data_IF_666457258860
#
_entry.id   IF_666457258860
#
_cell.length_a   1.000
_cell.length_b   1.000
_cell.length_c   1.000
_cell.angle_alpha   90.00
_cell.angle_beta   90.00
_cell.angle_gamma   90.00
#
_symmetry.space_group_name_H-M   'P 1'
#
loop_
_entity.id
_entity.type
_entity.pdbx_description
1 polymer ?
#
# COMPACT_ATOMS: atom_id res chain seq x y z
N UNK A 1 -47.93 2.48 37.23
CA UNK A 1 -46.94 1.87 37.21
C UNK A 1 -46.96 2.31 35.40
N UNK A 2 -45.92 3.63 35.07
CA UNK A 2 -46.06 4.03 34.02
C UNK A 2 -44.99 3.31 33.55
N UNK A 3 -45.37 2.01 31.84
CA UNK A 3 -44.09 1.00 31.65
C UNK A 3 -43.33 2.10 30.85
N UNK A 4 -42.15 2.64 30.81
CA UNK A 4 -41.43 3.41 29.99
C UNK A 4 -41.01 2.39 28.54
N UNK A 5 -41.51 2.22 27.54
CA UNK A 5 -41.52 1.86 26.36
C UNK A 5 -39.80 2.18 25.29
N UNK A 6 -38.81 1.84 26.23
CA UNK A 6 -37.42 2.32 25.12
C UNK A 6 -37.32 1.88 24.38
N UNK A 7 -37.96 2.37 23.16
CA UNK A 7 -37.36 2.26 21.39
C UNK A 7 -36.39 2.05 21.25
N UNK A 8 -36.05 0.58 20.82
CA UNK A 8 -34.73 0.24 20.19
C UNK A 8 -34.61 1.35 18.88
N UNK A 9 -33.46 1.71 18.81
CA UNK A 9 -32.96 2.42 17.52
C UNK A 9 -32.31 1.38 16.82
N UNK A 10 -32.48 0.49 15.84
CA UNK A 10 -31.59 0.32 15.04
C UNK A 10 -31.25 0.66 14.29
N UNK A 11 -30.24 0.19 14.07
CA UNK A 11 -29.33 0.42 12.74
C UNK A 11 -30.50 0.77 11.29
N UNK A 12 -30.43 1.13 10.26
CA UNK A 12 -31.33 1.69 9.12
C UNK A 12 -30.64 0.35 8.19
N UNK A 13 -31.02 -0.35 7.03
CA UNK A 13 -30.85 -0.75 5.93
C UNK A 13 -30.00 0.58 5.10
N UNK A 14 -30.46 1.46 4.96
CA UNK A 14 -29.94 3.09 4.50
C UNK A 14 -28.08 3.20 4.70
N UNK A 15 -28.51 3.13 6.58
CA UNK A 15 -27.15 3.29 6.84
C UNK A 15 -26.13 2.61 6.69
N UNK A 16 -26.24 0.93 6.49
CA UNK A 16 -25.60 0.01 5.69
C UNK A 16 -24.93 0.42 4.55
N UNK A 17 -25.71 0.85 3.58
CA UNK A 17 -25.48 1.14 2.46
C UNK A 17 -24.48 1.97 2.17
N UNK A 18 -24.87 3.39 2.94
CA UNK A 18 -24.04 4.45 3.02
C UNK A 18 -22.43 4.36 3.47
N UNK A 19 -22.40 3.41 4.39
CA UNK A 19 -21.26 2.49 4.83
C UNK A 19 -20.33 1.83 3.57
N UNK A 20 -20.86 0.85 3.68
CA UNK A 20 -19.82 -0.02 2.24
C UNK A 20 -20.09 1.03 1.04
N UNK A 21 -20.86 1.52 0.80
CA UNK A 21 -20.62 2.54 -0.12
C UNK A 21 -19.11 3.75 0.01
N UNK A 22 -19.33 4.46 0.90
CA UNK A 22 -18.11 5.18 1.56
C UNK A 22 -16.55 4.21 1.35
N UNK A 23 -16.49 2.82 2.51
CA UNK A 23 -15.71 2.05 1.86
C UNK A 23 -14.97 1.99 0.95
N UNK A 24 -15.94 1.28 -0.37
CA UNK A 24 -15.31 0.43 -1.83
C UNK A 24 -14.86 2.26 -2.18
N UNK A 25 -15.18 3.33 -2.14
CA UNK A 25 -14.15 4.55 -2.49
C UNK A 25 -13.22 5.05 -2.17
N UNK A 26 -13.02 4.21 -0.77
CA UNK A 26 -11.91 4.59 -0.25
C UNK A 26 -10.77 3.39 -0.42
N UNK A 27 -11.20 2.14 -0.83
CA UNK A 27 -10.42 1.01 -1.04
C UNK A 27 -9.86 1.30 -2.02
N UNK A 28 -10.81 1.69 -3.40
CA UNK A 28 -9.69 2.01 -5.33
C UNK A 28 -8.66 2.69 -4.30
N UNK A 29 -9.04 4.30 -3.80
CA UNK A 29 -8.14 5.28 -4.02
C UNK A 29 -6.59 4.38 -3.00
N UNK A 30 -7.23 3.68 -1.99
CA UNK A 30 -5.81 3.75 -1.62
C UNK A 30 -5.44 2.05 -2.52
N UNK A 31 -5.89 1.49 -3.16
CA UNK A 31 -5.49 0.67 -4.42
C UNK A 31 -4.41 1.28 -5.04
N UNK A 32 -5.15 2.32 -5.63
CA UNK A 32 -4.05 3.44 -6.43
C UNK A 32 -3.08 3.41 -6.04
N UNK A 33 -2.91 4.29 -5.02
CA UNK A 33 -1.75 4.98 -4.59
C UNK A 33 -0.46 3.73 -3.79
N UNK A 34 -0.67 2.40 -3.44
CA UNK A 34 0.13 1.02 -2.92
C UNK A 34 0.49 0.50 -4.37
N UNK A 35 -0.56 0.48 -5.36
CA UNK A 35 0.34 0.15 -6.66
C UNK A 35 1.37 1.22 -7.05
N UNK A 36 1.44 2.64 -6.97
CA UNK A 36 2.21 3.45 -7.32
C UNK A 36 3.27 3.18 -6.76
N UNK A 37 3.01 3.05 -5.24
CA UNK A 37 4.73 3.02 -4.22
C UNK A 37 4.99 1.82 -4.75
N UNK A 38 4.62 0.69 -4.80
CA UNK A 38 4.88 -0.81 -5.29
C UNK A 38 6.34 -0.28 -6.50
N UNK A 39 5.21 0.13 -7.30
CA UNK A 39 6.37 0.56 -8.56
C UNK A 39 7.27 1.08 -9.01
N UNK A 40 7.46 2.28 -7.70
CA UNK A 40 8.34 3.12 -7.36
C UNK A 40 9.49 2.60 -6.65
N UNK A 41 9.10 1.77 -5.60
CA UNK A 41 10.21 0.77 -4.97
C UNK A 41 10.98 -0.07 -5.74
N UNK A 42 10.29 -0.74 -7.06
CA UNK A 42 10.86 -1.43 -7.69
C UNK A 42 12.00 -0.86 -8.58
N UNK A 43 11.26 0.40 -9.25
CA UNK A 43 12.36 0.71 -9.88
C UNK A 43 13.59 1.64 -8.93
N UNK A 44 13.12 1.85 -8.02
CA UNK A 44 14.69 2.33 -6.72
C UNK A 44 15.50 0.96 -6.74
N UNK A 45 14.91 -0.48 -6.27
CA UNK A 45 15.40 -1.53 -5.94
C UNK A 45 16.18 -1.77 -7.61
N UNK A 46 15.79 -1.99 -8.66
CA UNK A 46 16.15 -1.86 -9.81
C UNK A 46 17.67 -1.22 -9.97
N UNK A 47 17.57 -0.02 -9.50
CA UNK A 47 18.29 1.21 -10.23
C UNK A 47 20.10 1.03 -8.80
N UNK A 48 19.34 0.60 -7.64
CA UNK A 48 20.49 0.43 -6.83
C UNK A 48 21.17 -0.64 -6.59
N UNK A 49 20.37 -1.92 -7.77
CA UNK A 49 21.26 -2.95 -8.11
C UNK A 49 22.30 -2.93 -9.04
N UNK A 50 21.90 -2.33 -10.48
CA UNK A 50 22.29 -1.81 -11.47
C UNK A 50 23.64 -1.33 -10.72
N UNK A 51 23.86 -0.11 -10.27
CA UNK A 51 24.85 0.99 -9.34
C UNK A 51 25.47 -0.45 -8.52
N UNK A 52 25.18 -1.50 -8.36
CA UNK A 52 26.03 -2.20 -7.37
C UNK A 52 26.69 -3.03 -7.52
N UNK A 53 26.51 -3.68 -9.20
CA UNK A 53 26.84 -4.74 -10.29
C UNK A 53 27.58 -3.86 -11.08
N UNK A 54 27.64 -2.57 -11.18
CA UNK A 54 28.86 -1.79 -11.72
C UNK A 54 30.09 -1.10 -10.63
N UNK A 55 29.55 -1.29 -9.32
CA UNK A 55 30.71 -1.20 -8.27
C UNK A 55 31.66 -2.64 -8.69
N UNK A 56 30.68 -3.52 -8.61
CA UNK A 56 31.47 -4.84 -8.00
C UNK A 56 32.22 -5.26 -9.87
N UNK A 57 32.03 -5.17 -10.49
CA UNK A 57 32.73 -4.75 -11.36
C UNK A 57 34.33 -4.40 -12.10
N UNK A 58 34.07 -3.17 -11.46
CA UNK A 58 35.17 -2.40 -11.07
C UNK A 58 35.93 -2.77 -10.20
N UNK A 59 35.48 -3.56 -8.89
CA UNK A 59 35.96 -3.74 -8.07
C UNK A 59 37.04 -4.65 -8.28
N UNK A 60 36.42 -6.23 -9.09
CA UNK A 60 37.03 -7.44 -9.63
C UNK A 60 37.47 -7.28 -11.04
N UNK A 61 37.76 -6.35 -11.71
CA UNK A 61 38.92 -5.45 -12.45
C UNK A 61 40.14 -5.03 -11.50
N UNK A 62 39.86 -4.16 -10.50
CA UNK A 62 40.98 -3.83 -9.54
C UNK A 62 41.85 -5.32 -8.86
N UNK A 63 41.01 -6.01 -8.41
CA UNK A 63 41.87 -7.15 -7.84
C UNK A 63 42.64 -7.96 -9.03
N UNK A 64 42.05 -7.75 -9.71
CA UNK A 64 42.86 -8.67 -10.89
C UNK A 64 44.19 -7.99 -11.34
N UNK A 65 44.05 -6.69 -11.22
CA UNK A 65 45.35 -5.68 -11.45
C UNK A 65 46.42 -6.12 -10.62
N UNK A 66 45.64 -5.79 -9.06
CA UNK A 66 46.92 -5.93 -8.00
C UNK A 66 47.20 -7.23 -7.62
N UNK A 67 46.62 -8.68 -8.30
CA UNK A 67 46.99 -10.13 -8.05
C UNK A 67 48.38 -10.13 -8.69
#
# INVERSE_FOLDING_TARGET
MKRLHKSKKGFTLVEMVLVIAIIVILAVVVFFSVASYIGKAQSATSSIKEHNDAINTVTAEIDTILS
#
